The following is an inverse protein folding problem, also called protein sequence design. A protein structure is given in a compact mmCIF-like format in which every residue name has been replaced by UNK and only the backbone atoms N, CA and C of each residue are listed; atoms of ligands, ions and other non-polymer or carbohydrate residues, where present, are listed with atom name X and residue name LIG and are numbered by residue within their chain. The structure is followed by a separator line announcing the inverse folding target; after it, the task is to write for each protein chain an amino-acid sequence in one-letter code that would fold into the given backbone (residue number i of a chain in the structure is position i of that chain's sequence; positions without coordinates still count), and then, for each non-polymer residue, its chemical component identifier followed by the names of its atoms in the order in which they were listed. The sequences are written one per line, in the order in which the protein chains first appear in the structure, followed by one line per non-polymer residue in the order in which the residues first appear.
data_IF_801176672572
#
_entry.id   IF_801176672572
#
_cell.length_a   1.000
_cell.length_b   1.000
_cell.length_c   1.000
_cell.angle_alpha   90.00
_cell.angle_beta   90.00
_cell.angle_gamma   90.00
#
_symmetry.space_group_name_H-M   'P 1'
#
loop_
_entity.id
_entity.type
_entity.pdbx_description
1 polymer ?
#
# COMPACT_ATOMS: atom_id res chain seq x y z
N UNK A 1 -38.49 41.15 -20.06
CA UNK A 1 -37.17 41.25 -19.77
C UNK A 1 -36.83 39.53 -19.97
N UNK A 2 -35.78 39.23 -20.57
CA UNK A 2 -35.16 37.84 -20.46
C UNK A 2 -34.09 37.55 -19.24
N UNK A 3 -34.44 36.64 -18.41
CA UNK A 3 -33.56 36.81 -17.37
C UNK A 3 -32.00 36.20 -18.00
N UNK A 4 -31.19 36.27 -17.33
CA UNK A 4 -29.36 36.18 -17.87
C UNK A 4 -29.49 35.22 -17.22
N UNK A 5 -29.19 33.91 -17.67
CA UNK A 5 -28.62 32.53 -16.77
C UNK A 5 -27.01 32.19 -16.75
N UNK A 6 -26.42 32.98 -16.15
CA UNK A 6 -25.34 32.99 -16.11
C UNK A 6 -24.99 31.79 -16.28
N UNK A 7 -24.15 30.72 -17.04
CA UNK A 7 -23.07 29.60 -16.84
C UNK A 7 -22.14 30.08 -16.01
N UNK A 8 -21.52 28.95 -14.76
CA UNK A 8 -20.02 29.52 -13.89
C UNK A 8 -19.56 29.48 -14.81
N UNK A 9 -18.58 30.31 -14.48
CA UNK A 9 -17.16 30.22 -15.18
C UNK A 9 -16.01 29.57 -14.45
N UNK A 10 -15.87 28.59 -15.34
CA UNK A 10 -14.98 27.48 -14.72
C UNK A 10 -13.61 28.06 -14.27
N UNK A 11 -13.10 28.70 -13.55
CA UNK A 11 -11.60 28.73 -14.07
C UNK A 11 -10.80 28.06 -14.62
N UNK A 12 -9.62 28.79 -14.87
CA UNK A 12 -8.73 27.35 -15.38
C UNK A 12 -8.43 26.57 -14.51
N UNK A 13 -8.15 24.91 -15.22
CA UNK A 13 -7.51 24.15 -13.92
C UNK A 13 -6.71 24.75 -13.09
N UNK A 14 -6.65 24.04 -11.85
CA UNK A 14 -5.03 24.73 -10.99
C UNK A 14 -3.96 23.90 -11.90
N UNK A 15 -3.11 24.19 -11.51
CA UNK A 15 -1.63 23.75 -11.60
C UNK A 15 -1.59 22.33 -10.95
N UNK A 16 -1.43 21.20 -11.60
CA UNK A 16 -1.59 19.34 -11.46
C UNK A 16 -0.24 19.28 -9.93
N UNK A 17 0.77 20.21 -9.99
CA UNK A 17 1.89 20.26 -9.21
C UNK A 17 2.50 21.47 -8.91
N UNK A 18 3.06 22.05 -7.99
CA UNK A 18 3.51 22.92 -8.24
C UNK A 18 5.35 22.39 -7.80
N UNK A 19 6.52 23.52 -8.25
CA UNK A 19 7.78 22.96 -7.97
C UNK A 19 8.15 22.69 -6.69
N UNK A 20 7.57 23.81 -5.61
CA UNK A 20 7.95 23.37 -4.67
C UNK A 20 7.57 21.51 -4.06
N UNK A 21 6.76 21.58 -3.86
CA UNK A 21 5.66 20.14 -4.16
C UNK A 21 6.84 18.91 -4.38
N UNK A 22 7.15 19.17 -5.74
CA UNK A 22 8.00 18.43 -6.79
C UNK A 22 9.37 17.92 -6.07
N UNK A 23 9.84 19.26 -5.69
CA UNK A 23 11.40 19.35 -4.63
C UNK A 23 11.01 18.68 -3.91
N UNK A 24 10.02 18.70 -3.15
CA UNK A 24 10.00 17.83 -1.39
C UNK A 24 9.26 16.79 -1.69
N UNK A 25 8.59 16.11 -2.85
CA UNK A 25 8.78 14.70 -2.68
C UNK A 25 10.05 14.04 -2.89
N UNK A 26 10.55 14.89 -4.30
CA UNK A 26 12.06 14.22 -4.43
C UNK A 26 12.90 14.24 -3.30
N UNK A 27 12.75 14.92 -2.67
CA UNK A 27 13.87 14.95 -0.99
C UNK A 27 13.64 13.82 -0.36
N UNK A 28 11.94 13.67 0.31
CA UNK A 28 11.72 12.63 0.59
C UNK A 28 12.36 10.99 0.17
N UNK A 29 11.99 11.02 -1.11
CA UNK A 29 12.54 9.55 -1.85
C UNK A 29 13.66 9.38 -1.57
N UNK A 30 14.39 10.36 -2.15
CA UNK A 30 15.93 10.25 -1.97
C UNK A 30 16.65 10.19 -1.09
N UNK A 31 16.01 10.89 0.32
CA UNK A 31 16.59 10.72 2.06
C UNK A 31 16.27 9.21 2.19
N UNK A 32 14.91 8.68 2.43
CA UNK A 32 14.41 7.64 2.80
C UNK A 32 15.00 6.83 2.50
N UNK A 33 15.43 6.65 0.88
CA UNK A 33 15.95 5.47 0.18
C UNK A 33 17.50 5.24 0.34
N UNK A 34 17.86 6.42 0.69
CA UNK A 34 19.60 6.12 1.26
C UNK A 34 19.96 5.82 2.44
N UNK A 35 18.89 6.32 3.35
CA UNK A 35 18.48 5.94 4.31
C UNK A 35 18.64 4.15 4.77
N UNK A 36 17.69 3.58 3.90
CA UNK A 36 17.61 2.20 3.41
C UNK A 36 19.08 1.38 3.20
N UNK A 37 19.62 2.43 2.13
CA UNK A 37 20.88 1.90 1.49
C UNK A 37 21.57 2.06 2.30
N UNK A 38 22.35 2.62 3.05
CA UNK A 38 23.45 2.90 4.35
C UNK A 38 23.04 1.84 5.82
N UNK A 39 22.11 1.40 5.79
CA UNK A 39 21.71 0.30 6.67
C UNK A 39 22.41 -1.10 6.03
N UNK A 40 21.60 -1.18 5.03
CA UNK A 40 21.83 -2.53 3.59
C UNK A 40 23.80 -2.35 3.88
N UNK A 41 24.23 -1.50 3.37
CA UNK A 41 26.04 -1.56 3.05
C UNK A 41 26.47 -1.58 4.24
N UNK A 42 26.11 -0.82 5.14
CA UNK A 42 26.98 -0.85 6.86
C UNK A 42 26.88 -2.24 7.59
N UNK A 43 25.35 -3.44 7.47
CA UNK A 43 25.65 -4.31 7.83
C UNK A 43 24.90 -5.53 6.31
N UNK A 44 26.39 -5.54 5.97
CA UNK A 44 26.36 -6.60 4.56
C UNK A 44 25.69 -8.26 4.76
N UNK A 45 26.06 -8.56 6.33
CA UNK A 45 25.94 -9.86 6.90
C UNK A 45 23.98 -10.22 7.47
N UNK A 46 23.20 -9.02 6.86
CA UNK A 46 22.15 -9.49 7.47
C UNK A 46 21.46 -8.99 6.25
N UNK A 47 20.76 -10.04 5.86
CA UNK A 47 20.31 -10.46 4.07
C UNK A 47 19.03 -9.97 3.82
N UNK A 48 18.53 -8.70 4.56
CA UNK A 48 16.98 -8.49 4.85
C UNK A 48 16.79 -6.75 4.62
N UNK A 49 15.94 -6.05 4.27
CA UNK A 49 15.29 -4.72 4.24
C UNK A 49 15.21 -4.50 5.89
N UNK A 50 16.58 -3.77 6.16
CA UNK A 50 16.17 -3.20 7.53
C UNK A 50 15.79 -1.48 8.04
N UNK A 51 14.49 -1.65 8.43
CA UNK A 51 13.86 -0.63 8.42
C UNK A 51 13.29 -0.53 10.39
N UNK A 52 14.53 -1.23 11.20
CA UNK A 52 14.08 -1.71 12.00
C UNK A 52 14.37 -0.23 13.29
N UNK A 53 13.79 0.50 13.40
CA UNK A 53 13.80 1.74 13.93
C UNK A 53 12.22 2.31 14.43
N UNK A 54 12.71 3.29 15.30
CA UNK A 54 11.38 4.62 15.59
C UNK A 54 11.40 5.38 14.64
N UNK A 55 10.34 5.90 14.18
CA UNK A 55 10.22 7.05 12.89
C UNK A 55 9.98 7.71 14.14
N UNK A 56 9.42 7.55 15.06
CA UNK A 56 9.22 9.04 15.88
C UNK A 56 10.61 9.52 16.34
N UNK A 57 11.64 8.90 17.36
CA UNK A 57 12.83 9.12 18.08
C UNK A 57 14.34 8.51 17.17
N UNK A 58 14.40 8.02 15.82
CA UNK A 58 15.31 7.23 15.45
C UNK A 58 15.81 6.40 16.22
N UNK A 59 15.60 5.99 16.97
CA UNK A 59 16.26 4.98 17.97
C UNK A 59 15.88 3.59 17.41
N UNK A 60 16.97 2.64 17.39
CA UNK A 60 17.11 1.12 16.83
C UNK A 60 16.40 0.45 18.17
N UNK A 61 15.69 -0.43 17.29
CA UNK A 61 14.70 -1.18 17.83
C UNK A 61 15.74 -2.52 18.48
N UNK A 62 17.21 -2.53 18.41
CA UNK A 62 17.98 -3.73 19.04
C UNK A 62 18.23 -2.88 20.09
N UNK A 63 18.80 -1.68 20.36
CA UNK A 63 18.98 -1.42 21.39
C UNK A 63 18.10 -1.20 22.69
N UNK A 64 16.63 -1.69 22.39
CA UNK A 64 15.38 -1.56 23.26
C UNK A 64 15.61 -2.08 24.53
N UNK A 65 15.63 -2.23 25.66
CA UNK A 65 15.92 -2.97 27.16
C UNK A 65 14.59 -3.45 27.18
N UNK A 66 13.59 -3.00 26.64
CA UNK A 66 12.12 -3.16 27.50
C UNK A 66 11.64 -4.84 26.75
N UNK A 67 11.61 -6.01 27.41
CA UNK A 67 11.33 -7.14 26.74
C UNK A 67 9.73 -7.47 26.42
N UNK A 68 8.97 -6.48 26.41
CA UNK A 68 7.56 -6.15 25.73
C UNK A 68 7.96 -5.61 23.86
N UNK A 69 8.84 -5.25 23.85
CA UNK A 69 9.43 -5.04 22.33
C UNK A 69 10.48 -6.14 21.89
N UNK A 70 10.23 -6.95 22.12
CA UNK A 70 11.21 -7.94 21.56
C UNK A 70 11.32 -8.59 20.13
N UNK A 71 10.20 -9.06 20.08
CA UNK A 71 9.15 -9.25 18.39
C UNK A 71 9.75 -7.87 17.58
N UNK A 72 9.98 -6.64 17.76
CA UNK A 72 10.97 -5.74 16.92
C UNK A 72 12.03 -5.63 16.41
N UNK A 73 12.75 -6.59 17.31
CA UNK A 73 14.24 -6.73 16.76
C UNK A 73 14.80 -7.06 15.72
N UNK A 74 16.29 -7.37 15.21
CA UNK A 74 16.23 -7.75 14.05
C UNK A 74 16.45 -9.15 13.52
N UNK A 75 16.19 -9.97 14.88
CA UNK A 75 16.25 -11.38 15.37
C UNK A 75 14.75 -12.04 14.19
N UNK A 76 13.72 -10.74 14.00
CA UNK A 76 12.18 -11.19 13.65
C UNK A 76 11.93 -10.42 12.15
N UNK A 77 12.13 -11.52 11.68
CA UNK A 77 11.57 -10.49 10.08
C UNK A 77 10.47 -10.70 9.64
N UNK A 78 10.06 -9.10 9.41
CA UNK A 78 8.45 -9.05 8.74
C UNK A 78 8.62 -9.47 7.38
N UNK A 79 7.73 -10.48 6.63
CA UNK A 79 7.60 -10.98 5.32
C UNK A 79 7.05 -9.92 4.64
N UNK A 80 5.93 -9.43 5.08
CA UNK A 80 5.76 -8.30 4.52
C UNK A 80 6.19 -7.38 3.86
N UNK A 81 7.21 -6.57 4.83
CA UNK A 81 8.48 -5.27 4.77
C UNK A 81 9.41 -5.80 3.82
N UNK A 82 9.70 -7.24 3.51
CA UNK A 82 10.87 -7.97 2.61
C UNK A 82 9.88 -7.82 0.99
N UNK A 83 8.93 -8.17 1.26
CA UNK A 83 8.00 -7.79 -0.49
C UNK A 83 8.25 -7.14 -0.44
N UNK A 84 6.85 -5.48 0.43
CA UNK A 84 7.20 -4.39 -0.21
C UNK A 84 8.77 -3.70 -0.25
N UNK A 85 9.20 -3.94 0.21
CA UNK A 85 10.78 -3.16 -0.13
C UNK A 85 11.28 -3.64 -1.35
N UNK A 86 11.13 -5.21 -1.86
CA UNK A 86 12.01 -5.46 -2.54
C UNK A 86 11.06 -4.85 -4.37
N UNK A 87 9.61 -4.54 -3.89
CA UNK A 87 9.22 -4.10 -5.11
C UNK A 87 9.21 -2.63 -5.00
N UNK A 88 9.51 -1.87 -4.19
CA UNK A 88 9.81 -0.75 -3.70
C UNK A 88 11.29 -0.20 -4.20
N UNK A 89 12.33 -0.88 -3.85
CA UNK A 89 13.18 -0.77 -4.56
C UNK A 89 13.42 -0.96 -6.05
N UNK A 90 12.49 -1.96 -6.69
CA UNK A 90 12.57 -1.46 -8.01
C UNK A 90 11.78 -0.50 -8.47
N UNK A 91 10.85 -0.21 -8.07
CA UNK A 91 10.49 1.62 -8.45
C UNK A 91 11.73 2.46 -8.14
N UNK A 92 12.13 2.46 -7.21
CA UNK A 92 13.31 3.40 -7.57
C UNK A 92 14.09 3.58 -8.82
N UNK A 93 14.25 1.87 -8.69
CA UNK A 93 15.16 1.76 -10.19
C UNK A 93 14.79 2.54 -11.27
N UNK A 94 13.37 2.07 -11.46
CA UNK A 94 12.69 2.89 -13.06
C UNK A 94 12.63 4.41 -12.80
N UNK A 95 12.79 4.74 -11.33
CA UNK A 95 12.07 6.21 -11.25
C UNK A 95 13.76 7.29 -11.67
N UNK A 96 15.02 6.49 -11.48
CA UNK A 96 16.55 6.79 -11.70
C UNK A 96 16.71 7.75 -12.40
N UNK A 97 16.32 7.72 -13.87
CA UNK A 97 16.24 8.13 -15.02
C UNK A 97 15.77 9.47 -15.25
N UNK A 98 14.38 9.81 -14.54
CA UNK A 98 14.17 10.79 -14.05
C UNK A 98 14.19 11.36 -12.46
N UNK A 99 15.35 11.11 -11.77
CA UNK A 99 15.35 11.22 -10.74
C UNK A 99 15.87 12.89 -10.36
N UNK A 100 16.53 13.13 -11.25
CA UNK A 100 17.07 14.66 -11.29
C UNK A 100 18.47 14.48 -10.79
N UNK A 101 19.34 12.92 -10.40
CA UNK A 101 20.67 12.87 -10.30
C UNK A 101 21.05 12.85 -11.34
N UNK A 102 22.92 13.27 -11.05
CA UNK A 102 23.62 13.38 -12.20
C UNK A 102 23.90 11.33 -12.84
N UNK A 103 24.49 11.50 -13.75
CA UNK A 103 24.84 9.99 -14.02
C UNK A 103 25.52 8.90 -13.54
N UNK A 104 26.36 9.76 -12.74
CA UNK A 104 27.38 9.33 -11.72
C UNK A 104 26.46 8.46 -10.78
N UNK A 105 26.29 9.29 -10.18
CA UNK A 105 24.52 8.93 -8.92
C UNK A 105 23.85 8.28 -9.02
N UNK A 106 23.70 8.48 -10.63
CA UNK A 106 22.09 7.07 -10.74
C UNK A 106 23.10 5.63 -10.96
N UNK A 107 24.59 5.63 -11.62
CA UNK A 107 24.94 4.91 -11.62
C UNK A 107 25.23 3.69 -9.98
N UNK A 108 25.81 4.97 -9.23
CA UNK A 108 26.19 4.34 -8.08
C UNK A 108 25.23 3.88 -7.24
N UNK A 109 23.97 4.56 -7.23
CA UNK A 109 22.68 3.91 -6.44
C UNK A 109 21.97 2.84 -6.96
N UNK A 110 21.85 2.88 -8.40
CA UNK A 110 21.80 1.39 -9.05
C UNK A 110 22.28 -0.07 -8.66
N UNK A 111 23.48 0.42 -8.44
CA UNK A 111 24.13 -0.73 -7.81
C UNK A 111 24.27 -1.00 -6.54
N UNK A 112 24.30 -0.15 -5.73
CA UNK A 112 23.34 -0.22 -4.16
C UNK A 112 21.89 -0.80 -4.25
N UNK A 113 20.89 -0.65 -5.12
CA UNK A 113 19.97 -0.60 -4.88
C UNK A 113 19.99 -2.30 -5.31
N UNK A 114 20.75 -2.59 -6.49
CA UNK A 114 20.51 -3.71 -7.31
C UNK A 114 21.36 -5.17 -6.23
N UNK A 115 22.29 -4.67 -5.46
CA UNK A 115 23.06 -5.37 -4.21
C UNK A 115 22.01 -6.18 -3.34
N UNK A 116 21.52 -4.75 -2.68
CA UNK A 116 20.21 -5.12 -1.56
C UNK A 116 19.29 -6.11 -2.21
N UNK A 117 19.03 -5.91 -3.21
CA UNK A 117 17.90 -6.47 -3.48
C UNK A 117 18.12 -8.38 -3.68
N UNK A 118 19.61 -8.40 -4.20
CA UNK A 118 19.96 -9.64 -4.14
C UNK A 118 20.08 -10.06 -3.18
N UNK A 119 20.33 -9.65 -2.06
CA UNK A 119 20.55 -9.66 -0.57
C UNK A 119 19.63 -10.12 -0.16
N UNK A 120 18.75 -9.56 -0.09
CA UNK A 120 17.21 -9.45 0.33
C UNK A 120 16.37 -10.66 -0.25
N UNK A 121 16.45 -11.31 -1.82
CA UNK A 121 15.61 -12.38 -2.52
C UNK A 121 16.48 -13.77 -2.06
N UNK A 122 18.03 -13.64 -1.93
CA UNK A 122 18.86 -15.17 -0.97
C UNK A 122 18.77 -15.02 0.36
N UNK A 123 18.48 -13.86 1.38
CA UNK A 123 17.89 -14.49 2.57
C UNK A 123 16.31 -14.74 2.45
N UNK A 124 15.60 -14.65 1.74
CA UNK A 124 14.46 -14.89 2.13
C UNK A 124 13.81 -16.10 1.23
N UNK A 125 14.65 -16.48 0.15
CA UNK A 125 14.63 -18.27 -0.41
C UNK A 125 15.52 -18.78 0.87
N UNK A 126 16.23 -18.20 1.18
CA UNK A 126 16.80 -18.96 2.36
C UNK A 126 15.27 -19.50 3.37
N UNK A 127 14.72 -18.45 3.82
CA UNK A 127 13.76 -18.63 4.73
C UNK A 127 12.64 -20.12 4.41
N UNK A 128 12.50 -19.59 2.97
CA UNK A 128 11.55 -20.26 2.34
C UNK A 128 12.18 -22.15 2.02
N UNK A 129 13.18 -22.12 2.14
CA UNK A 129 13.60 -23.17 1.59
C UNK A 129 13.47 -24.13 3.14
N UNK A 130 13.57 -23.49 4.25
CA UNK A 130 13.32 -23.97 5.58
C UNK A 130 11.71 -24.48 6.11
N UNK A 131 11.01 -23.67 5.12
CA UNK A 131 9.20 -24.01 5.23
C UNK A 131 8.95 -24.45 3.87
N UNK A 132 8.87 -25.72 3.30
CA UNK A 132 8.75 -25.85 2.11
C UNK A 132 8.29 -25.05 0.86
N UNK A 133 8.83 -24.23 0.80
CA UNK A 133 8.77 -23.20 0.21
C UNK A 133 7.27 -21.71 0.10
N UNK A 134 7.42 -21.57 1.35
CA UNK A 134 6.25 -20.89 2.26
C UNK A 134 6.78 -19.67 3.32
N UNK A 135 6.06 -18.99 3.04
CA UNK A 135 6.90 -17.42 4.27
C UNK A 135 5.50 -17.20 4.96
N UNK A 136 5.72 -16.85 5.83
CA UNK A 136 5.03 -15.99 7.33
C UNK A 136 5.02 -14.79 7.39
N UNK A 137 4.22 -13.55 8.44
CA UNK A 137 4.36 -13.09 8.77
C UNK A 137 5.10 -12.76 9.22
N UNK A 138 5.77 -13.24 10.48
CA UNK A 138 7.20 -12.76 11.15
C UNK A 138 7.71 -13.98 11.25
N UNK A 139 8.74 -14.70 10.84
CA UNK A 139 9.64 -15.09 10.54
C UNK A 139 10.92 -14.77 11.23
N UNK A 140 11.68 -16.11 12.43
CA UNK A 140 12.76 -15.75 13.32
C UNK A 140 13.90 -15.90 11.87
N UNK A 141 14.64 -15.22 12.25
CA UNK A 141 16.34 -15.03 11.37
C UNK A 141 17.05 -16.91 10.87
N UNK A 142 16.90 -17.86 12.12
CA UNK A 142 16.87 -19.17 11.74
C UNK A 142 15.82 -19.70 10.64
N UNK A 143 14.70 -19.21 10.06
CA UNK A 143 13.72 -19.53 9.80
C UNK A 143 12.42 -20.34 10.29
N UNK A 144 12.17 -20.28 11.43
CA UNK A 144 11.36 -20.57 12.73
C UNK A 144 10.10 -19.68 12.37
N UNK A 145 9.04 -19.72 11.72
CA UNK A 145 8.01 -19.06 11.75
C UNK A 145 7.23 -18.86 12.86
N UNK A 146 6.89 -17.29 13.35
CA UNK A 146 6.35 -16.91 14.83
C UNK A 146 5.15 -16.37 14.49
N UNK A 147 4.30 -16.49 15.94
CA UNK A 147 3.00 -16.03 16.30
C UNK A 147 3.01 -15.04 17.45
N UNK A 148 2.25 -14.10 17.54
CA UNK A 148 2.09 -13.23 18.17
C UNK A 148 0.57 -13.63 19.33
N UNK A 149 1.23 -14.21 21.01
CA UNK A 149 -0.08 -14.22 21.75
C UNK A 149 0.17 -12.89 22.98
N UNK A 150 -0.63 -12.54 23.50
CA UNK A 150 -1.40 -11.81 24.28
C UNK A 150 -0.87 -10.56 23.37
N UNK A 151 -1.39 -9.77 22.20
CA UNK A 151 -0.46 -8.84 21.79
C UNK A 151 1.26 -8.60 21.29
N UNK A 152 1.52 -9.20 22.23
CA UNK A 152 3.18 -8.76 22.55
C UNK A 152 4.38 -10.29 22.45
N UNK A 153 3.92 -11.72 22.28
CA UNK A 153 4.43 -12.44 22.88
C UNK A 153 4.70 -13.01 21.62
N UNK A 154 6.00 -13.18 21.53
CA UNK A 154 6.38 -14.21 20.03
C UNK A 154 6.48 -15.60 20.45
N UNK A 155 5.60 -16.32 19.99
CA UNK A 155 5.75 -17.87 20.17
C UNK A 155 6.28 -18.67 18.98
N UNK A 156 7.00 -19.51 19.00
CA UNK A 156 7.47 -20.35 17.93
C UNK A 156 6.14 -21.56 17.65
N UNK A 157 5.72 -21.42 16.24
CA UNK A 157 4.99 -21.76 15.24
C UNK A 157 5.78 -23.22 15.14
N UNK A 158 4.56 -24.94 14.56
CA UNK A 158 5.53 -25.97 14.30
C UNK A 158 5.44 -25.75 12.91
N UNK A 159 4.81 -25.19 12.17
CA UNK A 159 4.29 -25.19 10.90
C UNK A 159 3.61 -24.34 10.56
N UNK A 160 3.60 -23.78 8.80
CA UNK A 160 3.29 -22.60 8.70
C UNK A 160 1.70 -22.72 8.17
N UNK A 161 0.42 -22.10 7.94
CA UNK A 161 -1.11 -23.20 7.79
C UNK A 161 -0.85 -23.38 6.27
N UNK A 162 -1.49 -24.18 5.66
CA UNK A 162 -1.97 -24.35 4.24
C UNK A 162 -1.73 -23.17 3.43
N UNK A 163 -2.94 -22.47 4.03
CA UNK A 163 -3.57 -21.65 2.96
C UNK A 163 -2.60 -20.58 2.17
N UNK A 164 -2.70 -19.89 1.28
CA UNK A 164 -1.78 -19.08 0.62
C UNK A 164 -1.93 -17.55 1.68
N UNK A 165 -0.96 -16.77 1.92
CA UNK A 165 -1.22 -15.82 3.05
C UNK A 165 -0.86 -14.17 2.33
N UNK A 166 -1.10 -13.03 2.84
CA UNK A 166 -0.49 -11.84 3.00
C UNK A 166 1.13 -12.00 2.41
N UNK A 167 1.99 -12.53 3.36
CA UNK A 167 3.44 -12.66 3.40
C UNK A 167 3.57 -12.99 2.11
N UNK A 168 3.27 -14.21 1.52
CA UNK A 168 3.55 -15.05 0.16
C UNK A 168 3.03 -13.97 -1.47
N UNK A 169 1.57 -12.90 -1.06
CA UNK A 169 0.79 -12.13 -1.81
C UNK A 169 2.28 -11.23 -2.12
N UNK A 170 2.87 -10.33 -1.07
CA UNK A 170 3.45 -9.34 -1.22
C UNK A 170 5.01 -9.35 -1.46
N UNK A 171 5.43 -10.86 -1.11
CA UNK A 171 6.45 -11.19 -1.75
C UNK A 171 6.99 -11.40 -3.20
N UNK A 172 5.77 -12.60 -3.61
CA UNK A 172 5.94 -12.88 -4.93
C UNK A 172 5.73 -11.82 -5.72
N UNK A 173 4.85 -10.55 -5.54
CA UNK A 173 5.08 -9.32 -6.25
C UNK A 173 5.35 -8.75 -6.54
N UNK A 174 6.72 -8.35 -5.29
CA UNK A 174 8.12 -8.13 -5.11
C UNK A 174 8.82 -8.52 -5.79
N UNK A 175 9.26 -10.22 -5.70
CA UNK A 175 9.98 -10.94 -6.11
C UNK A 175 10.06 -10.85 -8.02
N UNK A 176 8.74 -10.63 -8.25
CA UNK A 176 8.87 -10.70 -9.59
C UNK A 176 8.87 -9.71 -10.12
N UNK A 177 8.56 -8.50 -9.73
CA UNK A 177 9.52 -6.87 -9.92
C UNK A 177 11.05 -6.64 -9.78
N UNK A 178 11.39 -7.04 -8.91
CA UNK A 178 13.00 -7.24 -8.55
C UNK A 178 14.30 -8.32 -9.45
N UNK A 179 13.20 -9.27 -9.55
CA UNK A 179 13.85 -10.60 -10.63
C UNK A 179 13.81 -10.40 -11.55
N UNK A 180 13.10 -9.57 -12.09
CA UNK A 180 13.25 -8.86 -13.74
C UNK A 180 13.92 -7.77 -13.73
N UNK A 181 13.67 -6.36 -13.22
CA UNK A 181 14.66 -5.52 -13.15
C UNK A 181 16.16 -6.27 -12.64
N UNK A 182 16.65 -7.27 -12.42
CA UNK A 182 17.98 -7.66 -11.91
C UNK A 182 18.17 -8.74 -13.09
N UNK A 183 17.53 -9.19 -13.94
CA UNK A 183 17.56 -9.44 -15.28
C UNK A 183 17.48 -11.41 -15.01
N UNK A 184 17.13 -11.71 -13.25
CA UNK A 184 16.70 -13.14 -13.26
C UNK A 184 15.43 -13.41 -14.07
N UNK A 185 15.32 -14.08 -15.00
CA UNK A 185 14.03 -14.22 -16.07
C UNK A 185 13.64 -15.45 -15.21
N UNK A 186 14.22 -16.24 -14.90
CA UNK A 186 13.76 -17.85 -14.36
C UNK A 186 13.23 -17.71 -12.60
N UNK A 187 13.65 -16.54 -12.20
CA UNK A 187 13.12 -16.46 -11.03
C UNK A 187 12.15 -15.71 -11.04
N UNK A 188 11.88 -14.80 -11.65
CA UNK A 188 10.21 -13.99 -12.23
C UNK A 188 9.77 -14.62 -12.64
N UNK A 189 9.58 -15.93 -13.54
CA UNK A 189 8.66 -16.84 -14.00
C UNK A 189 8.08 -17.74 -13.14
N UNK A 190 9.25 -18.30 -11.88
CA UNK A 190 8.60 -18.79 -11.13
C UNK A 190 7.82 -17.92 -9.86
N UNK A 191 8.22 -16.32 -9.77
CA UNK A 191 7.22 -15.81 -9.02
C UNK A 191 6.28 -15.75 -9.55
N UNK A 192 6.21 -15.28 -11.01
CA UNK A 192 4.80 -15.46 -11.53
C UNK A 192 3.68 -16.47 -11.44
N UNK A 193 4.46 -17.57 -11.40
CA UNK A 193 3.05 -18.92 -11.07
C UNK A 193 2.97 -18.91 -9.54
N UNK A 194 3.93 -18.52 -8.88
CA UNK A 194 3.38 -18.71 -7.49
C UNK A 194 2.41 -17.64 -6.95
N UNK A 195 2.83 -16.49 -7.95
CA UNK A 195 1.86 -15.22 -7.44
C UNK A 195 -0.27 -15.53 -8.61
N UNK A 196 0.23 -16.61 -9.69
CA UNK A 196 -1.19 -17.05 -10.14
C UNK A 196 -1.97 -17.86 -9.15
N UNK A 197 -1.18 -18.47 -8.57
CA UNK A 197 -1.58 -19.62 -7.49
C UNK A 197 -2.44 -18.66 -6.54
N UNK A 198 -1.73 -17.77 -6.07
CA UNK A 198 -2.41 -16.87 -4.62
C UNK A 198 -3.55 -16.37 -4.87
N UNK A 199 -3.70 -15.47 -6.86
CA UNK A 199 -4.79 -14.59 -6.89
C UNK A 199 -5.88 -16.34 -6.91
N UNK A 200 -5.87 -17.24 -7.64
CA UNK A 200 -6.94 -18.44 -7.37
C UNK A 200 -6.98 -18.27 -6.05
N UNK A 201 -6.42 -18.22 -5.15
CA UNK A 201 -7.28 -18.86 -3.85
C UNK A 201 -8.13 -17.47 -3.09
N UNK A 202 -7.30 -16.40 -3.74
CA UNK A 202 -7.82 -15.17 -3.52
C UNK A 202 -9.58 -15.07 -4.00
N UNK A 203 -9.56 -15.86 -5.48
CA UNK A 203 -10.66 -16.23 -6.16
C UNK A 203 -11.38 -16.64 -5.31
N UNK A 204 -11.12 -18.55 -5.26
CA UNK A 204 -11.95 -18.83 -4.41
C UNK A 204 -11.91 -18.80 -3.09
N UNK A 205 -11.94 -17.46 -2.19
CA UNK A 205 -12.08 -17.03 -1.16
C UNK A 205 -11.60 -18.50 0.06
N UNK A 206 -10.14 -18.88 -0.29
CA UNK A 206 -9.56 -20.03 0.50
C UNK A 206 -8.05 -19.41 0.80
N UNK A 207 -8.02 -18.02 0.67
CA UNK A 207 -6.48 -16.85 0.97
C UNK A 207 -7.13 -16.74 2.70
N UNK A 208 -5.79 -16.38 3.43
CA UNK A 208 -6.10 -16.23 5.25
C UNK A 208 -5.00 -15.07 5.00
N UNK A 209 -5.86 -14.48 5.85
CA UNK A 209 -4.74 -13.26 6.89
C UNK A 209 -3.56 -13.97 7.26
N UNK A 210 -2.48 -13.56 7.61
CA UNK A 210 -1.48 -14.26 8.32
C UNK A 210 -1.05 -12.88 9.09
N UNK A 211 -1.94 -11.74 9.43
CA UNK A 211 -1.41 -10.96 9.95
C UNK A 211 -1.41 -11.07 11.04
N UNK A 212 -0.62 -10.61 12.35
CA UNK A 212 -0.31 -10.94 13.91
C UNK A 212 -1.43 -9.75 14.53
N UNK A 213 -1.92 -9.84 15.66
CA UNK A 213 -2.52 -8.93 16.31
C UNK A 213 -1.38 -8.14 17.03
N UNK A 214 -1.33 -7.12 16.63
CA UNK A 214 -0.60 -6.18 17.61
C UNK A 214 -1.32 -5.27 18.75
N UNK A 215 -2.56 -4.72 18.57
CA UNK A 215 -3.37 -4.16 18.76
C UNK A 215 -4.80 -4.73 19.48
N UNK A 216 -4.78 -4.86 20.48
CA UNK A 216 -6.09 -5.06 21.81
C UNK A 216 -7.43 -4.78 21.30
N UNK A 217 -7.58 -3.59 20.94
CA UNK A 217 -8.76 -2.31 20.27
C UNK A 217 -9.35 -2.87 18.84
N UNK A 218 -8.41 -3.42 18.27
CA UNK A 218 -8.22 -3.53 16.51
C UNK A 218 -7.94 -5.07 16.15
N UNK A 219 -7.89 -6.40 17.00
CA UNK A 219 -7.63 -7.69 16.90
C UNK A 219 -7.70 -7.98 15.00
N UNK A 220 -6.89 -8.32 14.17
CA UNK A 220 -6.79 -8.62 12.63
C UNK A 220 -6.50 -10.16 12.71
N UNK A 221 -7.77 -10.74 12.57
CA UNK A 221 -7.97 -12.60 12.29
C UNK A 221 -8.48 -12.68 11.80
N UNK A 222 -8.16 -13.92 10.88
CA UNK A 222 -8.99 -14.74 10.20
C UNK A 222 -10.24 -14.78 11.07
N UNK A 223 -11.52 -14.69 10.36
CA UNK A 223 -13.29 -14.91 10.44
C UNK A 223 -13.86 -15.76 9.32
N UNK A 224 -14.27 -16.65 9.99
CA UNK A 224 -15.03 -17.96 8.62
C UNK A 224 -16.19 -16.32 7.84
N UNK A 225 -16.44 -16.82 7.08
CA UNK A 225 -17.53 -15.74 6.20
C UNK A 225 -17.39 -13.93 6.34
N UNK A 226 -16.42 -13.91 6.30
CA UNK A 226 -15.99 -12.16 6.59
C UNK A 226 -14.74 -12.10 5.67
N UNK A 227 -15.15 -11.61 4.71
CA UNK A 227 -14.14 -11.44 3.10
C UNK A 227 -13.91 -9.76 3.41
N UNK A 228 -12.60 -9.53 3.16
CA UNK A 228 -12.04 -8.46 3.03
C UNK A 228 -11.62 -7.82 1.87
N UNK A 229 -11.78 -6.77 0.93
CA UNK A 229 -11.13 -6.42 0.28
C UNK A 229 -9.38 -6.60 -0.09
N UNK A 230 -8.90 -6.27 1.25
CA UNK A 230 -7.25 -6.63 1.15
C UNK A 230 -6.52 -7.38 -0.03
N UNK A 231 -6.87 -8.46 0.44
CA UNK A 231 -5.91 -9.23 -0.69
C UNK A 231 -6.31 -8.73 -2.03
N UNK A 232 -7.60 -8.89 -2.74
CA UNK A 232 -7.70 -8.40 -4.34
C UNK A 232 -7.28 -6.96 -4.94
N UNK A 233 -7.23 -5.78 -3.69
CA UNK A 233 -6.94 -4.59 -3.49
C UNK A 233 -5.07 -4.77 -3.97
N UNK A 234 -4.39 -5.44 -3.19
CA UNK A 234 -2.96 -5.38 -3.33
C UNK A 234 -2.36 -6.44 -4.26
N UNK A 235 -3.08 -7.49 -4.43
CA UNK A 235 -3.08 -8.08 -5.83
C UNK A 235 -3.03 -7.58 -7.36
N UNK A 236 -4.34 -5.99 -7.05
CA UNK A 236 -4.81 -5.47 -8.82
C UNK A 236 -3.43 -4.55 -8.44
N UNK A 237 -2.78 -3.92 -7.13
CA UNK A 237 -1.32 -3.07 -7.56
C UNK A 237 -0.37 -3.61 -8.07
N UNK A 238 -0.03 -5.28 -7.70
CA UNK A 238 1.26 -5.91 -8.74
C UNK A 238 0.75 -6.76 -9.48
N UNK A 239 -1.03 -6.91 -10.31
CA UNK A 239 -1.50 -6.90 -11.34
C UNK A 239 -0.99 -5.60 -12.44
N UNK A 240 -0.83 -4.79 -12.44
CA UNK A 240 -0.31 -3.40 -13.23
C UNK A 240 1.40 -3.89 -13.89
N UNK A 241 1.79 -3.95 -12.61
CA UNK A 241 3.36 -4.23 -13.11
C UNK A 241 3.36 -5.97 -13.47
N UNK A 242 2.69 -6.99 -13.94
CA UNK A 242 2.35 -8.10 -14.77
C UNK A 242 2.22 -7.86 -15.76
N UNK A 243 1.00 -6.80 -15.94
CA UNK A 243 0.55 -6.62 -17.22
C UNK A 243 1.65 -5.35 -17.88
N UNK A 244 2.27 -4.91 -17.21
CA UNK A 244 3.82 -4.08 -17.80
C UNK A 244 4.64 -4.46 -18.49
N UNK A 245 4.85 -6.16 -17.80
CA UNK A 245 5.91 -6.80 -18.37
C UNK A 245 5.64 -8.02 -19.84
N UNK A 246 4.52 -8.09 -20.43
CA UNK A 246 4.07 -8.29 -21.39
C UNK A 246 4.04 -9.87 -21.90
N UNK A 247 4.77 -10.76 -21.01
CA UNK A 247 4.97 -12.10 -21.66
C UNK A 247 4.79 -12.93 -20.86
N UNK A 248 3.11 -13.55 -20.41
CA UNK A 248 3.12 -14.52 -19.32
C UNK A 248 1.64 -15.73 -19.97
N UNK A 249 1.82 -16.62 -19.57
CA UNK A 249 0.72 -17.48 -19.64
C UNK A 249 -0.77 -17.66 -19.09
N UNK A 250 -0.43 -16.64 -18.18
CA UNK A 250 -1.41 -15.90 -17.10
C UNK A 250 -2.53 -15.05 -17.31
N UNK A 251 -3.66 -14.88 -17.65
CA UNK A 251 -4.17 -13.79 -17.89
C UNK A 251 -4.15 -12.75 -16.68
N UNK A 252 -3.33 -11.81 -16.67
CA UNK A 252 -3.56 -10.78 -15.84
C UNK A 252 -4.63 -9.56 -15.75
N UNK A 253 -4.43 -9.63 -17.31
CA UNK A 253 -5.60 -8.61 -17.47
C UNK A 253 -7.37 -9.28 -17.17
N UNK A 254 -7.33 -10.33 -17.01
CA UNK A 254 -8.37 -10.89 -16.53
C UNK A 254 -9.06 -10.99 -15.18
N UNK A 255 -7.49 -10.86 -14.54
CA UNK A 255 -7.18 -11.31 -12.93
C UNK A 255 -7.90 -9.88 -12.39
N UNK A 256 -6.66 -8.49 -13.23
CA UNK A 256 -7.50 -7.03 -12.85
C UNK A 256 -8.39 -7.20 -12.81
N UNK A 257 -9.48 -6.94 -14.15
CA UNK A 257 -10.87 -6.66 -14.35
C UNK A 257 -11.72 -7.42 -13.34
N UNK A 258 -11.69 -8.62 -13.06
CA UNK A 258 -12.37 -9.24 -11.91
C UNK A 258 -12.72 -8.72 -10.85
N UNK A 259 -10.88 -8.35 -10.39
CA UNK A 259 -11.28 -8.28 -8.84
C UNK A 259 -11.45 -7.11 -8.27
N UNK A 260 -11.45 -5.37 -9.35
CA UNK A 260 -11.78 -4.43 -9.70
C UNK A 260 -13.49 -4.90 -9.75
N UNK A 261 -13.54 -5.54 -10.47
CA UNK A 261 -15.45 -5.97 -11.14
C UNK A 261 -16.20 -5.78 -9.32
N UNK A 262 -14.99 -7.12 -8.43
CA UNK A 262 -15.80 -7.46 -7.95
C UNK A 262 -16.21 -6.37 -6.51
N UNK A 263 -14.92 -5.17 -6.46
CA UNK A 263 -14.50 -4.48 -5.43
C UNK A 263 -15.94 -3.47 -5.93
N UNK A 264 -16.06 -3.26 -7.23
CA UNK A 264 -17.04 -2.41 -7.38
C UNK A 264 -18.50 -2.36 -7.46
N UNK A 265 -18.60 -4.11 -7.37
CA UNK A 265 -19.75 -4.51 -7.04
C UNK A 265 -20.24 -4.75 -5.56
N UNK A 266 -19.14 -4.97 -5.09
CA UNK A 266 -19.87 -6.00 -3.52
C UNK A 266 -19.25 -4.81 -2.23
N UNK A 267 -18.27 -4.03 -2.60
CA UNK A 267 -17.15 -2.99 -1.90
C UNK A 267 -17.49 -1.54 -1.50
N UNK A 268 -18.40 -1.49 -3.05
CA UNK A 268 -18.97 0.04 -2.90
C UNK A 268 -20.24 0.15 -3.20
N UNK A 269 -21.10 0.98 -1.97
CA UNK A 269 -22.58 1.41 -2.29
C UNK A 269 -22.47 2.15 -3.27
N UNK A 270 -22.81 2.20 -4.41
CA UNK A 270 -22.58 3.19 -5.65
C UNK A 270 -24.51 2.76 -6.24
N UNK A 271 -25.17 3.67 -6.70
CA UNK A 271 -26.11 3.81 -7.13
C UNK A 271 -27.07 3.72 -6.31
N UNK A 272 -27.36 4.06 -4.88
CA UNK A 272 -28.23 3.47 -3.97
C UNK A 272 -28.22 2.30 -3.19
N UNK A 273 -27.42 1.28 -3.56
CA UNK A 273 -27.25 0.30 -3.81
C UNK A 273 -28.17 -0.69 -2.16
N UNK A 274 -27.32 0.50 -1.37
CA UNK A 274 -28.06 0.03 0.32
C UNK A 274 -28.10 1.97 0.78
N UNK A 275 -29.65 1.76 0.73
CA UNK A 275 -30.06 3.20 0.92
C UNK A 275 -29.51 3.93 2.35
N UNK A 276 -29.43 2.77 3.22
CA UNK A 276 -29.02 3.27 4.49
C UNK A 276 -27.38 3.42 4.62
N UNK A 277 -26.48 3.79 3.37
CA UNK A 277 -25.17 3.64 3.80
C UNK A 277 -24.83 5.34 3.43
N UNK A 278 -23.55 5.93 3.37
CA UNK A 278 -23.09 6.44 3.01
C UNK A 278 -23.14 6.50 1.39
N UNK A 279 -23.21 7.20 0.39
CA UNK A 279 -23.32 7.19 -1.42
C UNK A 279 -21.85 7.03 -1.78
N UNK A 280 -21.25 5.92 -2.45
CA UNK A 280 -19.61 5.60 -2.63
C UNK A 280 -19.09 5.07 -1.44
N UNK A 281 -19.63 4.82 -0.65
CA UNK A 281 -19.19 4.50 1.06
C UNK A 281 -18.50 3.45 0.46
N UNK A 282 -16.56 3.28 1.12
CA UNK A 282 -15.96 1.60 0.53
C UNK A 282 -16.49 0.72 1.70
N UNK A 283 -17.32 -0.22 1.97
CA UNK A 283 -17.63 -1.36 2.48
C UNK A 283 -15.87 -2.68 2.89
N UNK A 284 -15.39 -2.41 3.96
CA UNK A 284 -14.07 -3.03 4.30
C UNK A 284 -14.16 -4.19 4.44
N UNK A 285 -15.56 -4.91 4.60
CA UNK A 285 -15.80 -6.87 4.33
C UNK A 285 -17.24 -6.83 4.14
N UNK A 286 -17.57 -7.91 3.12
CA UNK A 286 -18.80 -8.35 2.84
C UNK A 286 -18.57 -9.86 3.46
N UNK A 287 -19.68 -10.62 3.51
CA UNK A 287 -19.92 -12.25 3.85
C UNK A 287 -20.06 -12.46 2.89
N UNK A 288 -20.30 -14.15 2.44
CA UNK A 288 -19.92 -15.13 1.78
C UNK A 288 -21.11 -14.92 0.24
N UNK A 289 -22.46 -14.04 0.85
CA UNK A 289 -23.37 -13.75 0.06
C UNK A 289 -23.13 -12.55 -0.92
N UNK A 290 -22.14 -12.10 -0.25
CA UNK A 290 -22.19 -10.19 -0.82
C UNK A 290 -22.53 -9.45 0.02
N UNK A 291 -23.28 -8.88 1.04
CA UNK A 291 -24.16 -8.55 1.56
C UNK A 291 -22.87 -7.75 2.75
N UNK A 292 -23.10 -6.57 3.29
CA UNK A 292 -22.29 -6.18 3.88
C UNK A 292 -21.76 -6.46 5.38
N UNK A 293 -20.60 -6.95 5.69
CA UNK A 293 -20.22 -7.12 7.21
C UNK A 293 -20.64 -6.46 7.92
N UNK A 294 -21.39 -6.87 8.96
CA UNK A 294 -21.23 -5.91 10.29
C UNK A 294 -20.56 -6.51 11.52
N UNK A 295 -20.01 -5.48 11.79
CA UNK A 295 -18.57 -5.41 12.95
C UNK A 295 -19.15 -4.60 14.27
N UNK A 296 -19.75 -5.40 15.47
CA UNK A 296 -20.06 -4.33 16.72
C UNK A 296 -21.16 -2.83 16.08
N UNK A 297 -22.18 -3.62 15.75
CA UNK A 297 -23.06 -2.89 15.15
C UNK A 297 -23.02 -1.90 13.89
N UNK A 298 -21.64 -1.78 13.34
CA UNK A 298 -21.28 -0.89 12.46
C UNK A 298 -21.27 -1.51 10.96
N UNK A 299 -21.20 -1.07 9.76
CA UNK A 299 -21.03 -1.29 8.45
C UNK A 299 -19.13 -0.53 8.55
N UNK A 300 -18.91 -0.99 8.52
CA UNK A 300 -17.34 -0.39 8.71
C UNK A 300 -16.40 -0.29 7.04
N UNK A 301 -16.37 1.25 6.88
CA UNK A 301 -15.27 1.66 5.81
C UNK A 301 -14.10 1.99 6.35
N UNK A 302 -13.46 1.50 5.19
CA UNK A 302 -12.02 2.18 5.47
C UNK A 302 -11.81 3.19 4.59
N UNK A 303 -11.84 4.76 4.69
CA UNK A 303 -11.29 5.64 3.93
C UNK A 303 -9.73 5.38 3.53
N UNK A 304 -8.79 5.10 4.21
CA UNK A 304 -7.47 5.19 3.23
C UNK A 304 -7.49 4.05 2.51
N UNK A 305 -8.01 2.98 2.82
CA UNK A 305 -8.36 1.61 1.04
C UNK A 305 -9.10 1.87 0.54
N UNK A 306 -9.98 2.95 0.64
CA UNK A 306 -10.90 3.03 -0.45
C UNK A 306 -10.19 3.91 -1.58
N UNK A 307 -9.19 5.01 -0.96
CA UNK A 307 -8.17 5.60 -1.83
C UNK A 307 -6.75 5.01 -2.49
N UNK A 308 -6.45 3.94 -1.62
CA UNK A 308 -5.63 3.32 -2.32
C UNK A 308 -5.94 2.18 -3.31
N UNK A 309 -7.03 1.17 -2.97
CA UNK A 309 -7.84 0.99 -3.97
C UNK A 309 -8.30 1.98 -5.39
N UNK A 310 -8.38 2.63 -5.31
CA UNK A 310 -9.05 3.67 -6.56
C UNK A 310 -7.62 3.90 -6.93
N UNK A 311 -6.88 4.38 -6.43
CA UNK A 311 -5.01 4.67 -7.03
C UNK A 311 -4.71 3.56 -8.00
N UNK A 312 -4.58 2.45 -7.12
CA UNK A 312 -4.30 1.14 -7.53
C UNK A 312 -4.77 0.65 -8.68
N UNK A 313 -6.22 0.31 -8.64
CA UNK A 313 -7.27 0.53 -10.59
C UNK A 313 -6.69 1.12 -11.20
N UNK A 314 -6.60 2.67 -10.78
CA UNK A 314 -6.45 4.19 -11.71
C UNK A 314 -5.37 3.39 -12.73
N UNK A 315 -3.87 2.71 -12.03
CA UNK A 315 -3.06 2.43 -12.99
C UNK A 315 -3.22 1.69 -13.76
N UNK A 316 -4.35 0.74 -13.56
CA UNK A 316 -4.87 0.02 -15.04
C UNK A 316 -5.31 0.52 -15.65
N UNK A 317 -5.95 1.79 -15.41
CA UNK A 317 -6.39 2.64 -16.48
C UNK A 317 -5.20 3.45 -17.65
N UNK A 318 -4.24 3.34 -17.03
CA UNK A 318 -3.00 3.77 -18.03
C UNK A 318 -2.20 2.97 -18.63
N UNK A 319 -3.35 1.44 -18.88
CA UNK A 319 -2.59 0.78 -19.41
C UNK A 319 -3.46 -0.20 -20.87
N UNK A 320 -2.59 0.63 -22.10
CA UNK A 320 -3.64 0.54 -23.29
C UNK A 320 -4.22 -0.54 -23.23
N UNK A 321 -3.46 -1.94 -23.03
CA UNK A 321 -4.04 -3.43 -23.73
C UNK A 321 -4.92 -3.77 -22.44
N UNK A 322 -5.23 -3.03 -21.27
CA UNK A 322 -6.39 -3.20 -20.28
C UNK A 322 -7.63 -2.69 -20.55
N UNK A 323 -7.52 -1.16 -21.09
CA UNK A 323 -8.69 -0.07 -21.57
C UNK A 323 -9.02 -0.77 -22.54
N UNK A 324 -7.76 -1.44 -23.85
CA UNK A 324 -9.05 -2.12 -24.83
C UNK A 324 -9.49 -3.06 -24.16
N UNK A 325 -8.80 -4.28 -23.86
CA UNK A 325 -9.52 -5.19 -23.61
C UNK A 325 -10.81 -5.30 -22.63
N UNK A 326 -11.20 -4.43 -21.84
CA UNK A 326 -12.08 -4.06 -21.00
C UNK A 326 -12.55 -2.61 -21.12
N UNK A 327 -12.76 -2.09 -22.20
CA UNK A 327 -13.60 -0.90 -22.78
C UNK A 327 -14.61 -0.65 -21.97
N UNK A 328 -15.94 -0.99 -21.80
CA UNK A 328 -17.25 -0.88 -20.64
C UNK A 328 -16.48 -0.46 -18.96
N UNK A 329 -15.55 -2.06 -18.30
CA UNK A 329 -14.83 -1.56 -17.01
C UNK A 329 -14.52 -0.56 -16.92
N UNK A 330 -13.40 -0.17 -18.05
CA UNK A 330 -12.61 0.91 -18.09
C UNK A 330 -13.49 2.81 -18.02
N UNK A 331 -14.98 2.97 -18.79
CA UNK A 331 -15.61 3.57 -18.51
C UNK A 331 -16.14 3.90 -17.16
N UNK A 332 -16.55 2.59 -16.46
CA UNK A 332 -16.80 2.49 -15.67
C UNK A 332 -16.13 2.87 -13.92
N UNK A 333 -14.87 2.48 -14.49
CA UNK A 333 -13.67 3.19 -13.62
C UNK A 333 -13.33 4.57 -13.54
N UNK A 334 -13.30 5.80 -14.96
CA UNK A 334 -13.65 6.26 -15.11
C UNK A 334 -14.64 7.51 -14.40
N UNK A 335 -16.08 6.89 -14.39
CA UNK A 335 -16.59 7.49 -13.62
C UNK A 335 -16.97 7.11 -11.93
N UNK A 336 -16.72 6.25 -11.15
CA UNK A 336 -16.46 5.26 -10.19
C UNK A 336 -15.34 5.84 -9.01
N UNK A 337 -14.15 5.91 -10.14
CA UNK A 337 -13.04 5.78 -8.57
C UNK A 337 -13.01 7.26 -8.69
N UNK A 338 -13.09 8.50 -8.89
CA UNK A 338 -13.40 9.66 -7.97
C UNK A 338 -14.24 10.03 -7.40
N UNK A 339 -15.48 9.72 -7.75
CA UNK A 339 -16.43 9.58 -6.75
C UNK A 339 -16.31 8.72 -5.12
N UNK A 340 -15.35 7.37 -5.70
CA UNK A 340 -15.28 6.67 -4.57
C UNK A 340 -14.17 7.86 -3.52
N UNK A 341 -12.94 8.45 -3.87
CA UNK A 341 -11.92 8.92 -3.62
C UNK A 341 -12.60 10.21 -2.85
N UNK A 342 -13.44 10.90 -3.92
CA UNK A 342 -14.39 11.82 -2.76
C UNK A 342 -15.08 12.09 -1.90
N UNK A 343 -16.09 10.79 -1.74
CA UNK A 343 -17.08 10.64 -0.95
C UNK A 343 -16.36 9.95 0.22
N UNK A 344 -14.88 9.54 0.41
CA UNK A 344 -14.30 8.40 1.27
C UNK A 344 -13.67 9.29 1.98
N UNK A 345 -12.81 10.49 1.47
CA UNK A 345 -11.97 11.56 1.46
C UNK A 345 -13.08 12.16 2.50
N UNK A 346 -14.13 12.52 2.02
CA UNK A 346 -15.21 13.52 2.77
C UNK A 346 -15.55 12.59 4.26
N UNK A 347 -15.56 11.93 4.35
CA UNK A 347 -15.77 10.83 5.47
C UNK A 347 -14.55 10.53 6.30
N UNK A 348 -13.40 10.41 6.09
CA UNK A 348 -12.47 10.28 6.72
C UNK A 348 -11.29 11.42 7.07
N UNK A 349 -11.59 12.45 6.04
CA UNK A 349 -10.31 13.31 6.47
C UNK A 349 -10.65 14.30 7.24
N UNK A 350 -9.94 14.20 8.60
CA UNK A 350 -9.92 14.82 9.97
C UNK A 350 -10.51 16.95 9.88
N UNK A 351 -11.42 17.18 10.62
CA UNK A 351 -11.85 18.23 10.61
C UNK A 351 -10.49 19.31 10.68
N UNK A 352 -9.85 18.55 11.30
CA UNK A 352 -8.17 19.98 11.69
C UNK A 352 -7.25 19.87 10.79
N UNK A 353 -7.65 19.25 9.70
CA UNK A 353 -6.78 18.95 8.38
C UNK A 353 -5.25 17.61 8.95
N UNK A 354 -5.31 17.21 9.97
CA UNK A 354 -4.27 16.11 10.32
C UNK A 354 -4.07 15.09 9.33
N UNK A 355 -4.97 14.62 9.04
CA UNK A 355 -4.96 13.09 8.03
C UNK A 355 -6.08 12.50 7.87
N UNK A 356 -6.12 11.10 7.35
CA UNK A 356 -7.51 10.25 7.24
C UNK A 356 -7.55 9.29 8.42
N UNK A 357 -8.61 9.53 8.99
CA UNK A 357 -9.02 8.33 10.27
C UNK A 357 -8.68 7.22 9.57
N UNK A 358 -8.54 5.99 10.36
CA UNK A 358 -8.46 4.56 10.31
C UNK A 358 -9.88 3.76 9.68
N UNK A 359 -10.93 4.34 10.49
CA UNK A 359 -12.12 3.73 9.78
C UNK A 359 -13.44 4.84 10.33
N UNK A 360 -14.14 4.68 9.61
CA UNK A 360 -15.62 5.42 9.66
C UNK A 360 -16.67 3.85 9.65
N UNK A 361 -17.94 4.43 10.46
CA UNK A 361 -19.46 3.64 10.30
C UNK A 361 -19.97 4.32 8.84
N UNK A 362 -20.40 3.24 7.62
CA UNK A 362 -21.05 3.59 6.38
C UNK A 362 -22.54 4.25 6.79
N UNK A 363 -23.20 3.83 8.33
CA UNK A 363 -24.47 4.33 8.13
C UNK A 363 -24.39 5.57 8.88
N UNK A 364 -23.49 5.98 10.04
CA UNK A 364 -23.94 7.05 10.62
C UNK A 364 -23.29 8.36 9.68
N UNK A 365 -21.93 7.97 9.17
CA UNK A 365 -20.79 8.61 8.40
C UNK A 365 -19.74 9.42 9.10
N UNK A 366 -19.98 8.86 10.87
CA UNK A 366 -18.92 9.00 11.83
C UNK A 366 -17.57 8.05 12.09
N UNK A 367 -16.77 8.96 12.49
CA UNK A 367 -15.04 7.77 13.06
C UNK A 367 -16.00 7.01 13.96
N UNK A 368 -15.25 5.56 13.61
CA UNK A 368 -15.12 4.68 14.62
C UNK A 368 -13.81 3.99 15.39
N UNK A 369 -12.74 4.58 14.35
CA UNK A 369 -11.29 4.31 14.99
C UNK A 369 -10.56 5.42 14.22
N UNK A 370 -10.59 7.00 15.15
CA UNK A 370 -9.62 8.33 15.10
C UNK A 370 -8.51 7.67 14.75
N UNK A 371 -7.68 6.72 14.89
CA UNK A 371 -6.19 7.19 14.71
C UNK A 371 -6.19 7.03 13.16
N UNK A 372 -5.02 8.10 13.01
CA UNK A 372 -4.43 8.27 11.80
C UNK A 372 -3.29 7.86 11.02
N UNK A 373 -3.23 6.35 10.66
CA UNK A 373 -2.05 5.58 9.45
C UNK A 373 -1.73 6.84 8.43
N UNK A 374 -0.02 7.10 8.60
CA UNK A 374 0.32 7.65 7.87
C UNK A 374 0.20 7.54 6.13
N UNK A 375 0.22 5.89 6.04
CA UNK A 375 -0.51 5.91 4.24
C UNK A 375 -1.23 6.42 4.00
N UNK A 376 -2.38 7.31 4.44
CA UNK A 376 -3.53 6.58 3.82
C UNK A 376 -3.06 8.39 3.06
N UNK A 377 -2.27 9.25 3.26
CA UNK A 377 -2.27 10.42 2.54
C UNK A 377 -1.17 10.24 1.42
N UNK A 378 -0.41 9.68 1.04
CA UNK A 378 0.48 9.32 0.15
C UNK A 378 -0.39 8.64 -0.85
N UNK A 379 -1.11 7.52 -0.69
CA UNK A 379 -1.55 6.37 -1.31
C UNK A 379 -2.82 7.70 -1.65
N UNK A 380 -3.39 8.10 -1.30
CA UNK A 380 -4.48 9.39 -1.60
C UNK A 380 -3.85 10.42 -2.12
N UNK A 381 -2.96 11.02 -2.17
CA UNK A 381 -1.89 11.75 -3.14
C UNK A 381 -2.00 11.29 -4.88
N UNK A 382 -1.80 10.15 -4.72
CA UNK A 382 -1.96 8.74 -5.97
C UNK A 382 -2.37 8.54 -6.54
N UNK A 383 -4.01 8.47 -5.93
CA UNK A 383 -5.39 8.29 -6.48
C UNK A 383 -5.73 9.56 -6.95
N UNK A 384 -5.64 10.73 -6.05
CA UNK A 384 -6.19 12.17 -6.81
C UNK A 384 -5.15 12.31 -8.01
N UNK A 385 -3.81 12.55 -7.72
CA UNK A 385 -2.95 12.55 -9.23
C UNK A 385 -3.34 12.18 -10.69
N UNK A 386 -3.90 10.43 -10.37
CA UNK A 386 -4.12 9.90 -11.40
C UNK A 386 -5.90 9.87 -12.12
N UNK A 387 -6.07 10.51 -10.85
CA UNK A 387 -8.19 11.23 -11.49
C UNK A 387 -8.20 12.05 -11.35
N UNK A 388 -6.71 13.41 -11.55
CA UNK A 388 -7.19 14.76 -11.65
C UNK A 388 -8.19 15.01 -12.68
N UNK A 389 -7.94 15.06 -13.81
CA UNK A 389 -8.68 15.15 -15.09
C UNK A 389 -10.30 14.39 -15.15
N UNK A 390 -10.24 13.38 -14.24
CA UNK A 390 -11.86 12.87 -14.07
C UNK A 390 -12.59 13.57 -13.37
N UNK A 391 -12.16 14.40 -12.36
CA UNK A 391 -13.00 15.24 -11.41
C UNK A 391 -12.32 16.25 -10.48
N UNK A 392 -13.02 17.37 -10.83
CA UNK A 392 -12.51 18.78 -10.39
C UNK A 392 -11.99 18.40 -8.88
N UNK A 393 -12.91 17.45 -7.41
CA UNK A 393 -12.21 17.59 -6.27
C UNK A 393 -10.79 17.50 -6.47
N UNK A 394 -9.84 16.21 -7.49
CA UNK A 394 -9.06 15.63 -6.96
C UNK A 394 -7.77 16.86 -6.60
N UNK A 395 -7.72 17.98 -7.03
CA UNK A 395 -6.60 18.87 -7.06
C UNK A 395 -6.94 19.47 -5.74
N UNK A 396 -8.16 19.33 -5.10
CA UNK A 396 -8.10 20.30 -3.65
C UNK A 396 -7.79 18.67 -2.74
N UNK A 397 -8.10 17.68 -3.04
CA UNK A 397 -7.97 16.92 -2.11
C UNK A 397 -6.34 16.50 -2.67
N UNK A 398 -5.93 16.65 -3.40
CA UNK A 398 -4.20 16.19 -3.20
C UNK A 398 -3.57 17.26 -2.49
N UNK A 399 -4.26 18.51 -2.61
CA UNK A 399 -3.06 19.57 -1.92
C UNK A 399 -3.29 19.65 -0.33
N UNK A 400 -4.82 19.49 0.12
CA UNK A 400 -5.39 18.73 1.45
C UNK A 400 -4.47 17.66 2.34
N UNK A 401 -4.33 16.60 1.65
CA UNK A 401 -3.04 15.89 1.68
C UNK A 401 -1.82 15.71 1.61
N UNK A 402 -1.07 16.62 0.95
CA UNK A 402 0.35 17.59 0.72
C UNK A 402 0.66 18.32 2.46
N UNK A 403 -0.72 19.37 2.44
CA UNK A 403 0.11 19.79 3.75
C UNK A 403 -0.23 19.21 4.80
N UNK A 404 -1.43 18.13 4.79
CA UNK A 404 -1.35 17.10 6.03
C UNK A 404 -0.06 16.00 6.33
N UNK A 405 0.06 15.49 5.07
CA UNK A 405 1.82 14.70 5.19
C UNK A 405 3.02 15.46 5.37
N UNK A 406 3.26 16.99 4.97
CA UNK A 406 4.27 17.68 4.98
C UNK A 406 4.09 17.90 6.20
N UNK A 407 3.17 18.76 6.54
CA UNK A 407 3.13 19.20 8.31
C UNK A 407 3.08 18.20 9.48
N UNK A 408 2.34 17.12 9.25
CA UNK A 408 1.89 16.53 10.38
C UNK A 408 3.02 14.91 10.32
N UNK A 409 3.08 14.43 9.21
CA UNK A 409 3.72 13.15 9.43
C UNK A 409 5.42 12.62 9.00
N UNK A 410 5.66 13.52 8.03
CA UNK A 410 7.26 13.61 7.66
C UNK A 410 8.18 13.89 8.93
N UNK A 411 9.10 13.03 9.28
CA UNK A 411 10.00 13.69 10.74
C UNK A 411 11.20 14.05 9.81
N UNK A 412 11.83 15.01 9.33
CA UNK A 412 12.86 14.93 8.98
C UNK A 412 14.23 14.75 9.70
N UNK A 413 13.91 14.60 11.05
CA UNK A 413 15.02 14.21 12.12
C UNK A 413 15.50 12.69 11.93
N UNK A 414 14.17 11.69 11.41
CA UNK A 414 14.61 10.68 11.08
C UNK A 414 14.40 10.24 9.46
N UNK A 415 15.01 10.96 8.79
CA UNK A 415 15.71 10.36 7.70
C UNK A 415 14.30 10.55 6.72
N UNK A 416 13.49 12.08 7.09
CA UNK A 416 12.31 12.03 6.19
C UNK A 416 11.02 10.93 6.40
N UNK A 417 11.31 9.86 7.21
CA UNK A 417 10.31 8.78 7.68
C UNK A 417 9.13 9.13 7.80
N UNK A 418 8.05 8.72 7.99
CA UNK A 418 6.96 9.28 8.69
C UNK A 418 6.29 8.51 9.88
N UNK A 419 5.88 9.10 10.37
CA UNK A 419 5.29 8.70 11.98
C UNK A 419 4.35 7.99 11.74
N UNK A 420 4.51 6.45 12.45
CA UNK A 420 3.32 5.27 11.38
C UNK A 420 2.33 5.78 11.80
N UNK A 421 1.45 6.20 13.13
CA UNK A 421 0.24 6.72 13.11
C UNK A 421 0.48 8.21 14.25
N UNK A 422 -0.89 8.68 14.00
CA UNK A 422 -1.37 9.96 14.96
C UNK A 422 -3.00 9.49 15.31
N UNK A 423 -3.02 10.55 16.92
CA UNK A 423 -4.23 10.67 17.25
C UNK A 423 -5.30 11.72 16.37
N UNK A 424 -6.91 11.95 16.84
CA UNK A 424 -7.31 12.85 16.01
C UNK A 424 -7.08 14.15 16.31
N UNK A 425 -6.39 14.34 17.21
CA UNK A 425 -5.52 15.93 17.77
C UNK A 425 -3.89 16.17 17.53
N UNK A 426 -3.48 15.03 16.46
CA UNK A 426 -2.11 15.23 16.25
C UNK A 426 -1.01 14.46 16.46
N UNK A 427 -1.43 13.87 17.94
CA UNK A 427 -0.16 13.38 18.98
C UNK A 427 0.16 12.01 18.03
N UNK A 428 1.55 11.58 17.96
CA UNK A 428 2.02 10.44 17.86
C UNK A 428 1.31 9.53 18.92
N UNK A 429 0.84 8.60 18.49
CA UNK A 429 0.32 7.14 19.29
C UNK A 429 1.09 6.29 18.74
N UNK A 430 1.31 4.90 19.74
CA UNK A 430 2.39 4.30 19.79
C UNK A 430 1.46 2.59 19.21
N UNK A 431 0.00 2.60 18.68
CA UNK A 431 -0.39 1.78 17.86
C UNK A 431 0.54 1.16 16.64
N UNK A 432 0.76 -0.16 16.41
CA UNK A 432 0.97 -0.15 15.57
C UNK A 432 0.31 -0.73 14.25
N UNK A 433 0.20 0.29 13.10
CA UNK A 433 -0.66 0.20 12.19
C UNK A 433 -1.05 -1.33 11.22
N UNK A 434 -0.08 -1.81 11.23
CA UNK A 434 0.15 -3.16 10.41
C UNK A 434 1.71 -3.88 10.76
N UNK A 435 2.55 -3.63 11.02
CA UNK A 435 3.84 -3.91 11.58
C UNK A 435 4.60 -2.92 12.31
N UNK A 436 6.02 -3.25 12.87
CA UNK A 436 6.33 -2.19 13.90
C UNK A 436 7.19 -1.72 12.84
N UNK A 437 7.86 -2.59 11.55
CA UNK A 437 9.50 -1.61 11.04
C UNK A 437 8.47 -0.72 10.22
N UNK A 438 9.04 0.38 9.93
CA UNK A 438 9.09 1.44 9.47
C UNK A 438 9.00 0.97 7.58
N UNK A 439 8.11 1.68 6.76
CA UNK A 439 7.79 2.22 5.62
C UNK A 439 9.19 1.27 4.50
N UNK A 440 9.36 0.58 4.25
CA UNK A 440 10.22 0.61 2.93
C UNK A 440 10.21 1.62 1.72
N UNK A 441 9.34 2.36 1.91
CA UNK A 441 8.78 3.37 0.82
C UNK A 441 8.24 2.35 -0.43
N UNK A 442 7.00 1.59 0.51
CA UNK A 442 6.11 1.03 -0.68
C UNK A 442 5.15 2.29 -0.38
N UNK A 443 4.40 2.49 0.99
CA UNK A 443 3.08 3.24 0.69
C UNK A 443 4.10 4.68 0.89
N UNK A 444 5.01 5.21 0.87
CA UNK A 444 5.43 6.34 0.65
C UNK A 444 6.04 6.78 -0.88
N UNK A 445 7.02 6.57 -1.00
CA UNK A 445 8.28 6.50 -1.97
C UNK A 445 7.43 6.38 -3.03
N UNK A 446 7.05 4.49 -3.70
CA UNK A 446 6.00 4.58 -4.81
C UNK A 446 4.93 5.17 -5.24
N UNK A 447 4.14 5.83 -4.00
CA UNK A 447 2.85 6.56 -4.52
C UNK A 447 3.39 8.45 -4.59
N UNK A 448 4.59 8.71 -4.03
CA UNK A 448 5.35 9.59 -4.15
C UNK A 448 6.14 9.58 -6.22
N UNK A 449 6.54 8.69 -6.11
CA UNK A 449 7.22 8.06 -7.79
C UNK A 449 5.85 8.03 -9.01
N UNK A 450 5.20 7.65 -8.44
CA UNK A 450 3.46 7.65 -9.36
C UNK A 450 3.14 8.90 -9.67
N UNK A 451 2.96 9.65 -8.26
CA UNK A 451 2.42 11.16 -8.78
C UNK A 451 3.76 12.03 -9.55
N UNK A 452 4.40 11.98 -9.37
CA UNK A 452 5.94 12.54 -9.81
C UNK A 452 5.67 12.15 -11.27
N UNK A 453 5.30 10.92 -11.88
CA UNK A 453 5.42 10.37 -13.03
C UNK A 453 4.79 10.90 -13.86
N UNK A 454 2.67 10.77 -13.28
CA UNK A 454 2.03 11.36 -13.73
C UNK A 454 1.76 12.68 -14.19
N UNK A 455 2.48 13.27 -13.47
CA UNK A 455 2.52 14.65 -13.81
C UNK A 455 3.32 15.78 -14.72
N UNK A 456 4.05 14.63 -15.20
CA UNK A 456 5.21 14.80 -16.54
C UNK A 456 4.36 14.31 -17.78
N UNK A 457 3.57 13.18 -18.11
CA UNK A 457 3.21 12.44 -19.33
C UNK A 457 2.17 13.77 -19.84
N UNK A 458 2.02 14.59 -19.46
CA UNK A 458 1.39 15.57 -20.38
C UNK A 458 2.11 17.00 -20.83
N UNK A 459 3.77 16.93 -20.58
CA UNK A 459 4.26 17.51 -21.46
C UNK A 459 5.22 17.36 -22.47
#
# INVERSE_FOLDING_TARGET
MPGNTGKPQYSAPEEKMNQQQENFFRTIITTSLNAILDRSDANPDYPFINTKLSTATGEEFDSCSDPYWDFRKSDFIYSWIQGRGLEALTGHLNFLPVSGMDTSEQLKTARRINNTIKRVIDGMENLRAKNNGRLWFIMHKDGTPVKIEDFHTPVPMNSIPAARNYSELFYFKGLFSAASAIGNMSLAENAAKEFELILKEIQNNSFHTDQQPFDPNNPVTFVPGKRFLGPKMIAIGGLANFMNAGNSSADWHGYAARFIEEALDHHVNSHGKYPQLMDYGFIEAVKDDNTPYVTNEHILGDPGHACEFSGLAGKCLKIKSFVQKYPILARRMNAELPEIVSANFALGFSPHGHGICKSVDLITGTPVNTDMPWWNLPETMRAAALLHELHPAMANIFNKCFDAFSGWFVNPKVHCMAFQNRSAKGDIVKTIPATPDADPGYHTNLSLIDVLNFSRQDM
#
